data_IF_537475551061
#
_entry.id   IF_537475551061
#
_cell.length_a   1.000
_cell.length_b   1.000
_cell.length_c   1.000
_cell.angle_alpha   90.00
_cell.angle_beta   90.00
_cell.angle_gamma   90.00
#
_symmetry.space_group_name_H-M   'P 1'
#
loop_
_entity.id
_entity.type
_entity.pdbx_description
1 polymer ?
#
# COMPACT_ATOMS: atom_id res chain seq x y z
N UNK A 1 13.14 -27.67 -48.27
CA UNK A 1 12.57 -26.67 -47.35
C UNK A 1 11.68 -27.11 -46.24
N UNK A 2 11.94 -27.33 -45.21
CA UNK A 2 10.81 -27.90 -44.29
C UNK A 2 10.36 -26.38 -43.70
N UNK A 3 8.93 -26.51 -43.54
CA UNK A 3 7.84 -25.59 -42.80
C UNK A 3 8.45 -24.95 -41.51
N UNK A 4 8.26 -23.68 -41.49
CA UNK A 4 8.22 -23.09 -39.92
C UNK A 4 6.81 -23.68 -39.63
N UNK A 5 6.94 -24.31 -38.40
CA UNK A 5 5.44 -23.94 -37.41
C UNK A 5 5.64 -22.63 -37.24
N UNK A 6 4.73 -21.63 -36.99
CA UNK A 6 3.91 -20.75 -36.21
C UNK A 6 3.83 -21.20 -34.92
N UNK A 7 5.41 -21.01 -33.74
CA UNK A 7 5.08 -20.90 -32.15
C UNK A 7 4.05 -19.93 -31.86
N UNK A 8 2.83 -20.14 -31.56
CA UNK A 8 2.33 -19.42 -30.75
C UNK A 8 2.44 -19.29 -29.46
N UNK A 9 3.66 -17.69 -29.30
CA UNK A 9 4.37 -17.29 -27.93
C UNK A 9 3.38 -17.00 -27.23
N UNK A 10 2.59 -17.47 -26.83
CA UNK A 10 1.30 -17.16 -25.67
C UNK A 10 0.42 -17.91 -24.82
N UNK A 11 1.29 -19.23 -24.69
CA UNK A 11 0.90 -20.59 -24.03
C UNK A 11 1.51 -20.27 -22.70
N UNK A 12 1.02 -19.68 -21.71
CA UNK A 12 1.34 -19.30 -20.49
C UNK A 12 1.76 -21.38 -19.49
N UNK A 13 1.38 -22.23 -20.19
CA UNK A 13 1.33 -23.57 -19.45
C UNK A 13 2.74 -23.87 -19.41
N UNK A 14 2.88 -24.03 -18.36
CA UNK A 14 4.25 -24.83 -18.09
C UNK A 14 4.26 -26.20 -18.35
N UNK A 15 4.97 -26.59 -19.18
CA UNK A 15 5.21 -27.97 -19.39
C UNK A 15 5.67 -28.62 -18.04
N UNK A 16 5.07 -29.81 -17.88
CA UNK A 16 6.11 -30.32 -16.59
C UNK A 16 7.52 -31.19 -16.90
N UNK A 17 8.61 -30.82 -16.31
CA UNK A 17 9.80 -31.83 -16.29
C UNK A 17 9.61 -33.42 -16.29
N UNK A 18 10.06 -34.20 -16.57
CA UNK A 18 9.74 -35.69 -17.02
C UNK A 18 9.96 -36.16 -15.77
N UNK A 19 10.07 -35.31 -14.81
CA UNK A 19 10.71 -36.44 -13.51
C UNK A 19 9.81 -35.45 -12.38
N UNK A 20 8.66 -35.03 -12.84
CA UNK A 20 7.89 -34.26 -11.13
C UNK A 20 6.86 -35.26 -10.93
N UNK A 21 6.56 -35.53 -9.59
CA UNK A 21 5.76 -36.33 -9.00
C UNK A 21 4.26 -35.98 -9.70
N UNK A 22 3.76 -37.49 -9.69
CA UNK A 22 2.34 -36.47 -10.11
C UNK A 22 1.60 -35.81 -8.95
N UNK A 23 1.50 -34.62 -9.33
CA UNK A 23 0.36 -33.53 -8.22
C UNK A 23 -0.52 -34.07 -8.38
N UNK A 24 -1.37 -34.54 -7.78
CA UNK A 24 -3.20 -34.90 -7.85
C UNK A 24 -3.35 -33.30 -7.62
N UNK A 25 -3.94 -32.76 -8.82
CA UNK A 25 -4.45 -31.45 -8.77
C UNK A 25 -6.13 -31.52 -7.63
N UNK A 26 -5.43 -30.61 -6.66
CA UNK A 26 -6.25 -29.94 -5.78
C UNK A 26 -7.52 -29.38 -6.31
N UNK A 27 -8.60 -29.82 -6.55
CA UNK A 27 -9.75 -28.71 -6.61
C UNK A 27 -9.57 -27.28 -6.39
N UNK A 28 -9.85 -26.16 -7.08
CA UNK A 28 -9.67 -24.92 -6.57
C UNK A 28 -10.80 -24.56 -5.05
N UNK A 29 -10.10 -24.35 -4.16
CA UNK A 29 -10.97 -23.83 -2.94
C UNK A 29 -11.98 -22.85 -3.17
N UNK A 30 -13.52 -23.79 -3.07
CA UNK A 30 -15.08 -23.00 -3.14
C UNK A 30 -14.88 -22.04 -2.59
N UNK A 31 -15.08 -20.48 -3.23
CA UNK A 31 -15.85 -19.17 -2.97
C UNK A 31 -15.85 -18.87 -1.58
N UNK A 32 -17.77 -19.77 -1.25
CA UNK A 32 -18.33 -19.88 -0.41
C UNK A 32 -17.80 -20.27 1.22
N UNK A 33 -17.66 -21.48 1.33
CA UNK A 33 -17.12 -22.14 2.67
C UNK A 33 -15.82 -22.10 2.74
N UNK A 34 -14.62 -21.76 1.30
CA UNK A 34 -13.19 -21.73 2.08
C UNK A 34 -12.52 -19.99 2.72
N UNK A 35 -13.55 -18.78 1.46
CA UNK A 35 -13.88 -17.56 2.35
C UNK A 35 -14.14 -17.82 3.23
N UNK A 36 -15.31 -18.00 3.81
CA UNK A 36 -15.64 -17.49 5.33
C UNK A 36 -14.59 -18.11 6.10
N UNK A 37 -14.07 -19.26 5.95
CA UNK A 37 -13.15 -19.93 7.06
C UNK A 37 -11.32 -18.83 7.23
N UNK A 38 -11.28 -18.13 5.80
CA UNK A 38 -10.22 -17.31 5.95
C UNK A 38 -10.36 -15.88 6.34
N UNK A 39 -11.75 -15.61 6.16
CA UNK A 39 -11.92 -14.31 6.88
C UNK A 39 -12.13 -14.56 8.14
N UNK A 40 -12.37 -15.45 8.92
CA UNK A 40 -12.33 -15.88 10.33
C UNK A 40 -11.29 -15.96 10.99
N UNK A 41 -10.37 -16.88 10.07
CA UNK A 41 -8.75 -16.85 11.04
C UNK A 41 -7.79 -15.57 10.38
N UNK A 42 -8.37 -14.74 9.72
CA UNK A 42 -7.82 -13.16 9.61
C UNK A 42 -8.60 -12.46 9.92
N UNK A 43 -9.85 -12.96 11.59
CA UNK A 43 -10.15 -11.87 11.55
C UNK A 43 -9.59 -10.72 12.50
N UNK A 44 -8.70 -11.06 13.41
CA UNK A 44 -7.95 -10.24 13.86
C UNK A 44 -7.46 -8.85 13.30
N UNK A 45 -6.73 -9.42 11.74
CA UNK A 45 -6.25 -8.36 10.65
C UNK A 45 -7.06 -7.37 10.69
N UNK A 46 -8.64 -8.04 10.26
CA UNK A 46 -9.52 -7.07 9.83
C UNK A 46 -9.64 -6.20 10.88
N UNK A 47 -9.72 -6.41 11.59
CA UNK A 47 -10.25 -5.39 13.30
C UNK A 47 -8.50 -4.74 13.29
N UNK A 48 -7.77 -5.04 13.08
CA UNK A 48 -6.39 -3.98 13.31
C UNK A 48 -6.19 -3.11 11.99
N UNK A 49 -7.18 -3.74 10.88
CA UNK A 49 -7.10 -2.73 9.91
C UNK A 49 -8.10 -1.68 9.83
N UNK A 50 -9.45 -1.90 10.62
CA UNK A 50 -9.97 -1.00 10.90
C UNK A 50 -9.81 -0.09 12.03
N UNK A 51 -9.05 -0.57 13.03
CA UNK A 51 -8.46 0.53 14.57
C UNK A 51 -7.22 1.16 13.61
N UNK A 52 -6.44 0.98 12.76
CA UNK A 52 -5.47 1.97 12.23
C UNK A 52 -6.61 2.94 10.89
N UNK A 53 -7.26 2.44 10.44
CA UNK A 53 -8.15 3.39 9.48
C UNK A 53 -8.93 4.71 11.06
N UNK A 54 -9.05 4.16 11.61
CA UNK A 54 -9.51 5.23 12.81
C UNK A 54 -8.46 5.79 13.59
N UNK A 55 -7.36 5.61 13.85
CA UNK A 55 -6.39 6.32 14.43
C UNK A 55 -5.57 7.24 13.13
N UNK A 56 -5.66 7.01 11.80
CA UNK A 56 -5.74 7.53 10.65
C UNK A 56 -6.56 9.12 11.04
N UNK A 57 -7.83 8.55 11.20
CA UNK A 57 -9.08 9.34 11.21
C UNK A 57 -8.75 10.66 12.46
N UNK A 58 -8.56 10.09 13.57
CA UNK A 58 -8.10 10.73 14.43
C UNK A 58 -6.44 11.44 14.52
N UNK A 59 -5.84 10.85 13.80
CA UNK A 59 -4.67 12.07 13.38
C UNK A 59 -4.85 12.98 12.41
N UNK A 60 -5.75 12.73 11.32
CA UNK A 60 -5.94 14.57 10.49
C UNK A 60 -6.73 15.02 11.55
N UNK A 61 -7.47 14.97 12.44
CA UNK A 61 -8.27 15.70 13.15
C UNK A 61 -7.10 16.44 14.10
N UNK A 62 -5.85 16.08 14.58
CA UNK A 62 -5.24 16.89 15.10
C UNK A 62 -4.19 17.95 14.53
N UNK A 63 -4.75 18.86 15.35
CA UNK A 63 -3.31 20.53 14.90
C UNK A 63 -1.88 19.44 14.92
N UNK A 64 -1.39 20.26 13.64
CA UNK A 64 0.57 19.79 13.53
C UNK A 64 1.30 20.41 14.19
N UNK A 65 1.77 20.17 14.50
CA UNK A 65 3.02 21.08 15.03
C UNK A 65 3.77 22.24 14.06
N UNK A 66 3.22 23.70 14.86
CA UNK A 66 3.47 24.92 13.78
C UNK A 66 4.95 24.92 13.70
N UNK A 67 5.79 24.83 12.96
CA UNK A 67 6.89 25.10 12.92
C UNK A 67 7.33 26.45 12.92
N UNK A 68 8.36 27.62 13.54
CA UNK A 68 8.79 28.24 13.15
C UNK A 68 8.89 29.11 11.55
N UNK A 69 8.48 29.75 11.18
CA UNK A 69 8.37 30.74 9.84
C UNK A 69 8.84 31.93 9.89
N UNK A 70 10.49 32.30 9.59
CA UNK A 70 10.68 33.70 10.02
C UNK A 70 10.59 34.58 8.77
N UNK A 71 10.43 35.59 8.68
CA UNK A 71 10.53 36.79 7.55
C UNK A 71 11.24 36.25 6.01
N UNK A 72 12.85 36.01 6.76
CA UNK A 72 14.16 35.10 5.82
C UNK A 72 13.63 33.83 4.93
N UNK A 73 12.85 33.26 5.55
CA UNK A 73 12.16 32.04 5.15
C UNK A 73 11.74 31.97 4.54
N UNK A 74 10.73 32.98 3.96
CA UNK A 74 9.33 33.64 3.13
C UNK A 74 9.78 33.10 1.45
N UNK A 75 10.79 33.96 1.54
CA UNK A 75 11.98 33.40 -0.09
C UNK A 75 11.10 31.98 -0.91
N UNK A 76 11.08 31.16 -0.01
CA UNK A 76 11.30 29.32 -0.46
C UNK A 76 9.88 29.26 -0.23
N UNK A 77 8.61 30.08 0.23
CA UNK A 77 7.64 29.62 0.35
C UNK A 77 6.37 30.51 -0.13
N UNK A 78 6.76 31.12 -0.82
CA UNK A 78 5.91 32.36 -1.58
C UNK A 78 5.78 32.12 -3.15
N UNK A 79 5.80 30.35 -3.26
CA UNK A 79 5.44 30.10 -4.54
C UNK A 79 4.07 30.28 -4.71
N UNK A 80 3.41 30.56 -5.96
CA UNK A 80 1.89 30.48 -6.46
C UNK A 80 0.71 29.19 -5.57
N UNK A 81 -0.40 29.94 -5.43
CA UNK A 81 -0.99 29.35 -4.93
C UNK A 81 -1.99 28.42 -6.25
N UNK A 82 -1.88 27.35 -6.30
CA UNK A 82 -2.69 26.29 -7.74
C UNK A 82 -3.86 25.23 -7.06
N UNK A 83 -4.66 24.81 -8.17
CA UNK A 83 -5.67 23.76 -8.17
C UNK A 83 -4.51 22.57 -7.88
N UNK A 84 -5.32 21.29 -7.62
CA UNK A 84 -4.82 20.34 -7.06
C UNK A 84 -4.84 19.60 -9.08
N UNK A 85 -3.91 19.12 -9.75
CA UNK A 85 -3.90 18.41 -10.66
C UNK A 85 -4.44 17.09 -10.26
N UNK A 86 -4.07 16.50 -9.14
CA UNK A 86 -4.57 15.44 -9.09
C UNK A 86 -5.25 15.84 -7.34
N UNK A 87 -6.70 15.76 -7.68
CA UNK A 87 -7.37 15.58 -6.34
C UNK A 87 -7.25 14.55 -5.53
N UNK A 88 -7.16 14.66 -3.88
CA UNK A 88 -6.80 13.31 -3.02
C UNK A 88 -7.68 12.70 -2.78
N UNK A 89 -9.33 12.78 -3.32
CA UNK A 89 -10.27 11.84 -3.68
C UNK A 89 -9.89 11.16 -4.84
N UNK A 90 -8.93 11.40 -5.89
CA UNK A 90 -9.02 10.06 -6.84
C UNK A 90 -8.09 9.14 -6.31
N UNK A 91 -7.19 9.43 -5.09
CA UNK A 91 -5.98 8.49 -4.54
C UNK A 91 -6.57 6.84 -3.76
N UNK A 92 -7.61 7.36 -3.17
CA UNK A 92 -8.20 5.74 -3.15
C UNK A 92 -8.67 4.91 -4.47
N UNK A 93 -9.39 5.51 -5.34
CA UNK A 93 -9.22 5.53 -6.97
C UNK A 93 -8.08 4.33 -7.41
N UNK A 94 -7.46 5.34 -7.77
CA UNK A 94 -5.67 4.24 -8.53
C UNK A 94 -5.34 3.70 -7.53
N UNK A 95 -5.11 4.07 -5.94
CA UNK A 95 -3.94 3.33 -5.46
C UNK A 95 -4.89 2.04 -4.61
N UNK A 96 -6.35 2.12 -4.51
CA UNK A 96 -6.79 0.74 -4.02
C UNK A 96 -7.89 0.36 -4.72
N UNK A 97 -8.71 1.14 -5.20
CA UNK A 97 -9.68 0.11 -5.85
C UNK A 97 -9.43 -0.21 -7.83
N UNK A 98 -8.61 0.64 -8.44
CA UNK A 98 -7.69 0.13 -9.68
C UNK A 98 -6.92 -1.26 -9.11
N UNK A 99 -5.73 -1.58 -8.08
CA UNK A 99 -5.81 -2.65 -7.74
C UNK A 99 -6.61 -3.77 -7.11
N UNK A 100 -7.35 -3.76 -6.47
CA UNK A 100 -8.51 -4.41 -6.19
C UNK A 100 -8.77 -4.98 -7.71
N UNK A 101 -9.52 -4.07 -8.96
CA UNK A 101 -9.56 -4.20 -10.12
C UNK A 101 -8.85 -5.64 -10.52
N UNK A 102 -7.87 -4.97 -10.86
CA UNK A 102 -6.73 -6.24 -11.37
C UNK A 102 -6.47 -7.59 -10.60
N UNK A 103 -6.37 -7.27 -9.08
CA UNK A 103 -6.47 -8.50 -8.37
C UNK A 103 -7.30 -9.68 -8.75
N UNK A 104 -8.87 -8.92 -8.57
CA UNK A 104 -10.12 -9.71 -9.39
C UNK A 104 -10.09 -10.33 -10.34
N UNK A 105 -9.53 -9.39 -11.17
CA UNK A 105 -9.62 -10.27 -12.76
C UNK A 105 -8.50 -10.93 -12.89
N UNK A 106 -7.52 -11.28 -12.37
CA UNK A 106 -6.48 -12.62 -11.93
C UNK A 106 -7.52 -13.15 -11.60
N UNK A 107 -8.08 -13.35 -10.19
CA UNK A 107 -8.66 -14.57 -9.55
C UNK A 107 -9.51 -14.96 -10.66
N UNK A 108 -10.69 -14.32 -11.06
CA UNK A 108 -11.49 -14.69 -12.17
C UNK A 108 -10.80 -15.87 -12.61
N UNK A 109 -9.73 -15.71 -13.77
CA UNK A 109 -9.26 -16.26 -14.01
C UNK A 109 -8.74 -17.60 -13.34
N UNK A 110 -7.85 -17.15 -12.44
CA UNK A 110 -6.82 -18.62 -11.32
C UNK A 110 -7.62 -19.12 -10.56
N UNK A 111 -9.03 -18.30 -9.82
CA UNK A 111 -10.32 -19.13 -9.10
C UNK A 111 -9.16 -19.57 -7.65
N UNK A 112 -8.29 -18.91 -7.21
CA UNK A 112 -7.26 -19.10 -5.93
C UNK A 112 -8.15 -18.11 -5.14
N UNK A 113 -9.10 -18.36 -3.86
CA UNK A 113 -9.59 -17.93 -2.90
C UNK A 113 -8.71 -17.15 -1.97
N UNK A 114 -7.24 -17.79 -1.83
CA UNK A 114 -6.15 -17.80 -0.74
C UNK A 114 -5.68 -16.40 -1.50
N UNK A 115 -5.03 -16.41 -2.41
CA UNK A 115 -4.16 -15.68 -3.48
C UNK A 115 -5.55 -14.15 -3.42
N UNK A 116 -6.70 -14.17 -3.58
CA UNK A 116 -7.63 -12.96 -3.69
C UNK A 116 -7.91 -12.64 -2.36
N UNK A 117 -7.87 -13.00 -1.04
CA UNK A 117 -7.76 -13.16 0.18
C UNK A 117 -6.71 -12.29 0.61
N UNK A 118 -5.31 -12.93 0.52
CA UNK A 118 -3.92 -12.21 1.11
C UNK A 118 -3.62 -10.61 0.36
N UNK A 119 -3.62 -10.90 -1.01
CA UNK A 119 -3.73 -9.78 -1.99
C UNK A 119 -4.16 -8.85 -1.46
N UNK A 120 -5.91 -8.58 -1.04
CA UNK A 120 -6.73 -7.95 -0.78
C UNK A 120 -6.61 -6.90 0.86
N UNK A 121 -6.13 -8.20 1.42
CA UNK A 121 -5.42 -7.60 2.85
C UNK A 121 -4.10 -6.98 2.74
N UNK A 122 -3.33 -7.33 2.08
CA UNK A 122 -1.93 -6.90 1.96
C UNK A 122 -2.09 -5.82 1.28
N UNK A 123 -2.38 -5.22 0.44
CA UNK A 123 -2.92 -4.08 -0.32
C UNK A 123 -3.34 -2.84 0.65
N UNK A 124 -4.88 -3.30 1.23
CA UNK A 124 -5.36 -2.73 2.45
C UNK A 124 -4.46 -1.93 3.71
N UNK A 125 -3.62 -3.37 4.02
CA UNK A 125 -2.61 -2.87 5.02
C UNK A 125 -1.46 -2.27 4.87
N UNK A 126 -1.41 -1.92 3.60
CA UNK A 126 0.19 -1.62 2.86
C UNK A 126 -0.38 0.06 2.91
N UNK A 127 -1.62 0.05 2.05
CA UNK A 127 -2.27 1.77 2.42
C UNK A 127 -2.67 2.14 3.79
N UNK A 128 -3.32 1.43 4.83
CA UNK A 128 -3.48 1.93 5.91
C UNK A 128 -2.16 2.19 7.11
N UNK A 129 -1.14 1.11 6.63
CA UNK A 129 -0.35 1.13 7.74
C UNK A 129 0.67 3.00 7.24
N UNK A 130 0.53 3.04 5.65
CA UNK A 130 1.33 4.33 5.22
C UNK A 130 0.54 5.69 5.74
N UNK A 131 -0.61 5.52 5.44
CA UNK A 131 -1.53 6.30 6.26
C UNK A 131 -1.15 7.42 7.63
N UNK A 132 -1.21 5.93 8.39
CA UNK A 132 -1.08 6.59 9.86
C UNK A 132 0.16 6.99 9.81
N UNK A 133 1.48 6.60 9.62
CA UNK A 133 2.59 6.63 9.47
C UNK A 133 2.55 8.46 8.70
N UNK A 134 2.37 8.57 7.37
CA UNK A 134 2.74 9.78 6.50
C UNK A 134 1.74 10.91 7.74
N UNK A 135 0.31 10.93 7.82
CA UNK A 135 -0.01 11.72 9.35
C UNK A 135 0.71 11.96 10.75
N UNK A 136 1.37 10.86 11.26
CA UNK A 136 1.87 10.65 12.27
C UNK A 136 3.44 11.99 12.53
N UNK A 137 4.39 11.38 11.10
CA UNK A 137 5.07 12.59 10.53
C UNK A 137 4.53 13.53 10.02
N UNK A 138 3.71 13.97 9.69
CA UNK A 138 3.09 15.51 9.45
C UNK A 138 2.93 16.52 10.56
N UNK A 139 2.15 15.66 11.13
CA UNK A 139 1.34 16.06 12.73
C UNK A 139 2.87 16.72 13.44
N UNK A 140 3.96 15.46 13.54
CA UNK A 140 5.00 15.75 14.33
C UNK A 140 6.18 16.88 13.34
N UNK A 141 5.86 17.00 12.48
CA UNK A 141 7.34 17.64 11.79
C UNK A 141 6.94 19.18 11.09
N UNK A 142 5.40 19.51 11.15
CA UNK A 142 4.40 20.76 10.94
C UNK A 142 5.98 21.71 10.00
N UNK A 143 6.42 21.01 8.94
CA UNK A 143 6.86 21.07 7.88
C UNK A 143 5.93 22.60 6.78
N UNK A 144 6.16 24.12 6.53
CA UNK A 144 5.36 24.63 5.95
C UNK A 144 5.44 23.99 4.21
N UNK A 145 4.65 24.53 3.89
CA UNK A 145 4.37 24.03 2.18
C UNK A 145 4.85 25.41 1.10
N UNK A 146 5.53 24.76 -0.15
CA UNK A 146 6.03 25.92 -1.03
C UNK A 146 5.44 27.03 -1.10
N UNK A 147 3.76 27.14 -1.12
CA UNK A 147 2.73 27.95 -1.43
C UNK A 147 2.26 28.53 0.23
N UNK A 148 3.00 28.47 1.30
CA UNK A 148 2.71 28.91 2.68
C UNK A 148 2.35 30.26 2.96
N UNK A 149 2.96 30.85 2.07
CA UNK A 149 2.75 32.70 2.09
C UNK A 149 1.51 33.11 2.10
N UNK A 150 0.35 32.56 0.96
CA UNK A 150 -0.62 32.92 0.55
C UNK A 150 -1.84 32.08 1.41
N UNK A 151 -1.04 31.27 2.16
CA UNK A 151 -2.10 30.61 3.57
C UNK A 151 -2.56 31.21 4.54
N UNK A 152 -1.44 31.87 4.64
CA UNK A 152 -0.66 33.06 5.86
C UNK A 152 -1.30 34.12 5.44
N UNK A 153 -0.94 34.61 4.35
CA UNK A 153 -1.50 35.83 3.82
C UNK A 153 -1.92 36.27 2.73
N UNK A 154 -3.33 36.20 2.83
CA UNK A 154 -4.20 35.87 1.43
C UNK A 154 -4.49 37.53 0.51
N UNK A 155 -4.39 38.27 1.76
CA UNK A 155 -4.22 39.69 0.84
C UNK A 155 -2.94 39.85 0.43
N UNK A 156 -1.55 39.13 0.52
CA UNK A 156 -0.19 39.52 0.13
C UNK A 156 0.13 40.60 0.97
N UNK A 157 -0.12 40.97 2.37
CA UNK A 157 0.60 41.66 3.20
C UNK A 157 1.39 40.96 4.36
N UNK A 158 2.33 40.96 4.20
CA UNK A 158 2.97 39.85 5.56
C UNK A 158 3.20 40.89 6.95
N UNK A 159 3.06 40.07 8.06
CA UNK A 159 2.50 40.63 9.28
C UNK A 159 3.89 39.60 10.02
N UNK A 160 4.72 40.86 10.91
CA UNK A 160 4.98 39.48 11.74
C UNK A 160 5.40 40.26 13.12
N UNK A 161 6.08 39.15 13.97
CA UNK A 161 5.88 39.36 15.59
C UNK A 161 7.25 40.20 16.01
N UNK A 162 7.06 41.24 16.60
CA UNK A 162 8.53 42.64 16.27
C UNK A 162 9.72 41.75 17.83
N UNK A 163 9.07 40.78 18.03
CA UNK A 163 10.20 40.42 19.12
C UNK A 163 10.72 39.14 18.77
N UNK A 164 9.78 38.19 18.16
CA UNK A 164 10.41 36.96 17.14
C UNK A 164 10.50 36.67 16.02
N UNK A 165 10.22 37.90 15.37
CA UNK A 165 10.21 38.08 13.32
C UNK A 165 9.37 36.84 12.92
N UNK A 166 8.85 36.03 14.03
CA UNK A 166 7.78 35.03 13.47
C UNK A 166 6.55 35.93 12.91
N UNK A 167 6.16 35.07 12.04
CA UNK A 167 5.11 35.65 10.88
C UNK A 167 3.38 34.96 11.75
N UNK A 168 2.81 36.20 11.83
CA UNK A 168 1.77 36.18 12.41
C UNK A 168 0.17 36.08 11.34
N UNK A 169 0.26 34.52 11.08
CA UNK A 169 -0.68 34.55 10.14
C UNK A 169 -2.39 35.28 10.25
N UNK A 170 -2.68 35.64 9.35
CA UNK A 170 -4.30 35.77 9.43
C UNK A 170 -5.35 35.73 7.97
N UNK A 171 -4.94 34.47 7.43
CA UNK A 171 -5.49 33.57 6.73
C UNK A 171 -6.49 32.21 7.89
N UNK A 172 -7.34 32.02 6.67
CA UNK A 172 -8.17 30.55 7.60
C UNK A 172 -7.37 29.88 7.84
N UNK A 173 -8.11 29.20 9.30
CA UNK A 173 -7.58 28.58 10.44
C UNK A 173 -7.14 27.12 9.29
N UNK A 174 -8.44 26.65 8.70
CA UNK A 174 -8.10 25.32 7.95
C UNK A 174 -7.09 25.63 7.01
N UNK A 175 -6.69 27.08 6.62
CA UNK A 175 -5.48 26.83 4.96
C UNK A 175 -4.44 26.56 5.92
N UNK A 176 -3.83 27.63 6.93
CA UNK A 176 -2.98 27.52 7.56
C UNK A 176 -2.53 26.42 8.36
N UNK A 177 -3.59 25.36 8.80
CA UNK A 177 -3.04 24.14 8.96
C UNK A 177 -2.67 23.09 8.39
N UNK A 178 -3.20 23.18 7.08
CA UNK A 178 -3.13 22.50 5.85
C UNK A 178 -1.60 23.17 5.49
N UNK A 179 -1.35 24.40 5.31
CA UNK A 179 -0.10 24.86 5.27
C UNK A 179 1.20 24.24 5.55
N UNK A 180 0.67 23.67 7.42
CA UNK A 180 2.17 22.99 8.32
C UNK A 180 2.03 21.52 7.96
N UNK A 181 1.41 20.88 6.95
CA UNK A 181 1.35 20.08 6.60
C UNK A 181 2.28 18.96 5.39
N UNK A 182 3.75 20.06 5.10
CA UNK A 182 4.38 19.33 3.79
C UNK A 182 4.81 18.14 3.76
N UNK A 183 5.57 18.02 4.57
CA UNK A 183 6.57 16.46 5.16
C UNK A 183 5.78 15.44 5.62
N UNK A 184 5.80 14.16 4.87
CA UNK A 184 5.92 13.75 3.87
C UNK A 184 4.88 13.74 2.58
N UNK A 185 4.67 13.68 1.42
CA UNK A 185 3.56 13.80 0.79
C UNK A 185 2.89 12.63 0.56
N UNK A 186 1.46 12.94 1.29
CA UNK A 186 0.15 12.08 1.37
C UNK A 186 -0.09 11.33 0.02
N UNK A 187 -0.41 12.21 -0.85
CA UNK A 187 -0.26 11.85 -2.40
C UNK A 187 0.71 10.56 -2.75
N UNK A 188 1.83 10.87 -2.69
CA UNK A 188 2.68 10.35 -3.17
C UNK A 188 3.12 8.59 -2.02
N UNK A 189 3.26 9.07 -0.87
CA UNK A 189 2.96 7.73 -0.17
C UNK A 189 1.98 6.62 -0.21
N UNK A 190 0.87 7.14 -0.68
CA UNK A 190 -0.11 6.25 -0.63
C UNK A 190 -0.51 6.44 -1.89
N UNK A 191 0.47 6.72 -2.73
CA UNK A 191 0.43 6.02 -4.48
C UNK A 191 1.15 5.05 -4.25
N UNK A 192 2.26 5.37 -3.73
CA UNK A 192 3.51 4.06 -3.73
C UNK A 192 3.20 3.19 -2.85
N UNK A 193 2.23 2.97 -2.00
CA UNK A 193 2.02 1.91 -1.29
C UNK A 193 0.97 1.30 -2.14
N UNK A 194 -0.24 1.94 -2.88
CA UNK A 194 -1.08 1.24 -3.26
C UNK A 194 -0.24 0.31 -4.97
N UNK A 195 0.23 1.41 -5.66
CA UNK A 195 0.73 0.60 -7.16
C UNK A 195 2.02 0.12 -6.60
N UNK A 196 2.76 0.50 -5.61
CA UNK A 196 4.04 -0.51 -5.14
C UNK A 196 3.74 -1.84 -4.96
N UNK A 197 2.78 -2.17 -4.14
CA UNK A 197 2.08 -3.60 -4.07
C UNK A 197 1.82 -4.16 -4.94
N UNK A 198 0.75 -3.28 -6.15
CA UNK A 198 0.43 -3.93 -7.39
C UNK A 198 1.66 -4.19 -8.06
N UNK A 199 2.63 -3.66 -8.23
CA UNK A 199 3.60 -4.00 -9.18
C UNK A 199 4.40 -4.95 -8.57
N UNK A 200 4.37 -5.29 -7.07
CA UNK A 200 5.28 -6.45 -6.50
C UNK A 200 4.24 -8.05 -6.79
N UNK A 201 2.81 -7.61 -6.24
CA UNK A 201 1.90 -8.52 -6.96
C UNK A 201 1.81 -9.13 -8.13
N UNK A 202 2.00 -7.87 -9.25
CA UNK A 202 2.11 -8.28 -10.79
C UNK A 202 3.47 -9.74 -10.69
N UNK A 203 4.56 -8.48 -10.46
CA UNK A 203 5.73 -9.82 -10.51
C UNK A 203 5.95 -10.82 -10.43
N UNK A 204 5.18 -11.35 -9.65
CA UNK A 204 4.65 -12.81 -8.69
C UNK A 204 4.22 -12.94 -9.58
N UNK A 205 2.75 -13.03 -10.04
CA UNK A 205 2.05 -13.29 -10.55
C UNK A 205 2.35 -13.56 -12.75
N UNK A 206 3.34 -12.90 -12.87
CA UNK A 206 3.83 -13.19 -14.61
C UNK A 206 4.88 -13.63 -14.11
N UNK A 207 5.74 -14.16 -12.90
CA UNK A 207 7.19 -14.57 -12.74
C UNK A 207 7.82 -13.74 -14.07
N UNK A 208 8.11 -12.47 -13.48
CA UNK A 208 9.46 -11.61 -13.91
C UNK A 208 10.62 -12.10 -14.09
N UNK A 209 10.97 -12.56 -13.23
CA UNK A 209 12.57 -13.25 -12.66
C UNK A 209 12.52 -14.46 -13.26
N UNK A 210 11.92 -15.27 -14.53
CA UNK A 210 11.92 -16.47 -14.62
C UNK A 210 12.96 -17.06 -15.29
N UNK A 211 14.10 -15.99 -15.93
CA UNK A 211 15.10 -16.35 -16.41
C UNK A 211 15.06 -16.65 -17.77
N UNK A 212 13.98 -15.98 -18.35
CA UNK A 212 13.42 -16.36 -19.99
C UNK A 212 13.60 -15.14 -20.48
N UNK A 213 14.25 -14.06 -20.58
CA UNK A 213 14.73 -12.73 -20.68
C UNK A 213 13.89 -12.06 -21.35
N UNK A 214 12.53 -11.92 -21.22
CA UNK A 214 11.32 -11.02 -21.43
C UNK A 214 11.50 -9.76 -20.69
N UNK A 215 12.17 -8.77 -21.49
CA UNK A 215 12.12 -7.78 -20.86
C UNK A 215 10.10 -6.81 -20.66
N UNK A 216 9.97 -7.50 -21.81
CA UNK A 216 8.13 -6.66 -21.62
C UNK A 216 8.01 -7.11 -20.34
N UNK A 217 7.99 -8.27 -19.48
CA UNK A 217 7.45 -8.27 -18.23
C UNK A 217 7.70 -7.32 -17.27
N UNK A 218 9.33 -6.88 -17.55
CA UNK A 218 9.31 -5.48 -16.65
C UNK A 218 8.61 -4.21 -16.92
N UNK A 219 8.34 -3.96 -18.07
CA UNK A 219 7.41 -2.95 -18.65
C UNK A 219 5.88 -2.73 -17.85
N UNK A 220 5.46 -3.97 -17.57
CA UNK A 220 4.23 -4.56 -16.93
C UNK A 220 4.31 -4.12 -15.57
N UNK A 221 5.26 -4.31 -14.99
CA UNK A 221 5.23 -3.87 -13.03
C UNK A 221 6.03 -2.82 -12.96
N UNK A 222 6.48 -1.95 -14.08
CA UNK A 222 6.67 -0.54 -13.79
C UNK A 222 5.69 0.36 -14.01
N UNK A 223 4.82 -0.19 -15.01
CA UNK A 223 3.34 0.94 -15.20
C UNK A 223 3.00 1.04 -13.66
N UNK A 224 2.55 0.84 -12.81
CA UNK A 224 2.05 0.89 -11.97
C UNK A 224 2.82 2.16 -11.22
N UNK A 225 4.69 2.14 -10.74
CA UNK A 225 5.08 2.50 -10.54
C UNK A 225 5.50 3.79 -11.49
N UNK A 226 5.39 4.20 -12.87
CA UNK A 226 5.27 4.90 -13.44
C UNK A 226 3.75 5.94 -12.90
N UNK A 227 2.86 5.34 -12.55
CA UNK A 227 1.38 6.60 -12.11
C UNK A 227 1.92 6.64 -10.95
N UNK A 228 2.09 6.15 -10.28
CA UNK A 228 2.51 6.93 -8.40
C UNK A 228 3.71 7.80 -8.92
N UNK A 229 4.75 7.49 -9.73
CA UNK A 229 5.36 8.74 -10.24
C UNK A 229 5.10 10.14 -10.81
N UNK A 230 4.49 9.87 -11.60
CA UNK A 230 3.37 10.87 -12.12
C UNK A 230 2.95 11.78 -11.23
N UNK A 231 1.58 10.91 -10.50
CA UNK A 231 1.08 11.52 -9.27
C UNK A 231 2.04 12.66 -8.37
N UNK A 232 3.23 11.81 -8.09
CA UNK A 232 4.65 12.47 -7.32
C UNK A 232 4.78 13.81 -7.86
N UNK A 233 4.81 13.83 -9.38
CA UNK A 233 5.70 14.56 -10.07
C UNK A 233 4.64 16.04 -9.93
N UNK A 234 2.94 15.56 -10.12
CA UNK A 234 2.24 16.63 -10.06
C UNK A 234 2.21 17.56 -8.77
N UNK A 235 2.53 16.98 -7.36
CA UNK A 235 2.87 17.71 -6.35
C UNK A 235 3.96 18.82 -6.23
N UNK A 236 4.82 18.61 -6.85
CA UNK A 236 6.05 19.61 -7.04
C UNK A 236 5.43 20.62 -7.66
N UNK A 237 5.00 20.03 -9.07
CA UNK A 237 4.31 21.59 -10.08
C UNK A 237 2.91 22.07 -9.83
N UNK A 238 2.47 21.39 -9.01
CA UNK A 238 1.35 22.11 -8.13
C UNK A 238 1.76 23.32 -6.82
N UNK A 239 3.05 23.40 -6.55
CA UNK A 239 3.90 23.85 -5.50
C UNK A 239 2.90 23.75 -4.14
N UNK A 240 2.38 22.76 -4.32
CA UNK A 240 2.02 21.95 -2.53
C UNK A 240 2.80 21.05 -2.06
N UNK A 241 4.05 20.27 -2.42
CA UNK A 241 5.34 20.08 -1.84
C UNK A 241 6.68 20.32 -2.21
N UNK A 242 7.26 20.01 -1.59
CA UNK A 242 9.00 20.00 -2.08
C UNK A 242 9.64 18.61 -2.46
N UNK A 243 10.37 18.84 -3.48
CA UNK A 243 11.17 17.56 -4.17
C UNK A 243 11.30 16.59 -2.87
N UNK A 244 11.86 16.63 -1.62
CA UNK A 244 12.56 16.15 -0.23
C UNK A 244 10.82 15.60 -0.21
N UNK A 245 9.48 15.86 -0.03
CA UNK A 245 8.48 15.95 0.69
C UNK A 245 8.09 14.32 -0.24
N UNK A 246 8.21 14.79 -1.30
CA UNK A 246 7.76 13.86 -2.37
C UNK A 246 8.72 12.84 -2.43
N UNK A 247 9.74 12.90 -2.45
CA UNK A 247 10.73 11.40 -2.48
C UNK A 247 10.81 10.49 -1.01
N UNK A 248 10.42 11.35 -0.50
CA UNK A 248 10.40 10.36 1.37
C UNK A 248 9.50 9.62 1.45
N UNK A 249 8.22 10.54 1.00
CA UNK A 249 6.71 10.15 0.15
C UNK A 249 6.97 8.60 -0.27
N UNK A 250 7.52 8.60 -0.92
CA UNK A 250 7.63 7.79 -2.37
C UNK A 250 7.98 6.84 -2.00
N UNK A 251 9.55 6.54 -1.37
CA UNK A 251 10.08 5.54 -0.15
C UNK A 251 9.78 4.90 0.84
N UNK A 252 8.82 6.28 1.70
CA UNK A 252 7.81 5.62 2.91
C UNK A 252 6.80 4.44 2.38
N UNK A 253 6.03 4.41 1.00
CA UNK A 253 5.08 3.57 0.90
C UNK A 253 5.88 3.08 -0.27
N UNK A 254 6.58 2.19 -1.21
CA UNK A 254 7.42 1.47 -1.53
C UNK A 254 8.15 1.04 -0.44
N UNK A 255 8.45 1.53 0.44
CA UNK A 255 8.53 0.10 2.16
C UNK A 255 7.87 -0.21 2.27
N UNK A 256 6.77 0.14 3.17
CA UNK A 256 5.87 -0.63 3.66
C UNK A 256 4.88 -1.00 2.44
N UNK A 257 4.74 -0.92 1.11
CA UNK A 257 4.30 -2.19 0.30
C UNK A 257 4.92 -3.08 0.00
N UNK A 258 6.15 -3.26 0.06
CA UNK A 258 7.19 -4.29 -0.10
C UNK A 258 7.10 -4.88 1.36
N UNK A 259 7.20 -4.63 2.35
CA UNK A 259 7.08 -4.96 3.57
C UNK A 259 5.40 -5.89 3.70
N UNK A 260 4.50 -5.52 3.31
CA UNK A 260 3.48 -6.15 3.48
C UNK A 260 3.44 -6.87 2.52
N UNK A 261 3.99 -7.34 0.92
CA UNK A 261 4.08 -8.40 0.19
C UNK A 261 4.54 -9.34 0.73
N UNK A 262 5.70 -8.94 1.46
CA UNK A 262 6.49 -10.13 1.77
C UNK A 262 6.46 -11.14 2.70
N UNK A 263 5.32 -10.43 3.42
CA UNK A 263 4.30 -10.75 4.62
C UNK A 263 3.51 -11.72 4.31
N UNK A 264 2.76 -11.87 2.97
CA UNK A 264 2.05 -12.49 2.39
C UNK A 264 2.48 -13.61 0.97
N UNK A 265 3.43 -12.74 0.71
CA UNK A 265 3.92 -13.71 -0.68
C UNK A 265 5.43 -13.92 -0.48
N UNK A 266 5.73 -14.76 -0.91
CA UNK A 266 7.18 -15.01 -1.54
C UNK A 266 7.78 -13.99 -2.76
N UNK A 267 9.41 -14.01 -2.38
CA UNK A 267 9.97 -13.17 -3.26
C UNK A 267 9.57 -13.53 -4.66
N UNK A 268 9.21 -12.80 -5.97
CA UNK A 268 8.98 -13.02 -7.38
C UNK A 268 10.11 -13.89 -8.07
N UNK A 269 11.44 -13.97 -7.62
CA UNK A 269 12.24 -14.86 -8.42
C UNK A 269 12.17 -16.25 -7.74
N UNK A 270 11.24 -16.72 -6.34
CA UNK A 270 11.20 -17.65 -5.99
C UNK A 270 10.52 -18.99 -6.59
N UNK A 271 10.70 -20.24 -6.74
CA UNK A 271 9.84 -21.19 -7.67
C UNK A 271 8.34 -20.96 -7.27
N UNK A 272 8.23 -20.69 -5.83
CA UNK A 272 6.62 -20.68 -5.60
C UNK A 272 6.28 -19.39 -5.39
N UNK A 273 6.53 -18.25 -6.26
CA UNK A 273 6.68 -17.05 -6.07
C UNK A 273 5.31 -16.88 -6.48
N UNK A 274 4.37 -17.68 -7.11
CA UNK A 274 3.13 -17.25 -7.54
C UNK A 274 2.41 -17.63 -7.15
N UNK A 275 2.00 -17.81 -5.72
CA UNK A 275 1.21 -18.69 -4.52
C UNK A 275 1.76 -17.64 -3.07
N UNK A 276 0.51 -17.45 -2.19
CA UNK A 276 0.88 -16.82 -0.98
C UNK A 276 1.42 -18.23 -0.37
N UNK A 277 2.27 -17.61 0.51
CA UNK A 277 2.41 -18.43 2.01
C UNK A 277 1.56 -19.79 2.46
N UNK A 278 0.26 -19.21 2.69
CA UNK A 278 -0.81 -20.05 3.31
C UNK A 278 -1.14 -20.78 2.03
N UNK A 279 -1.15 -20.56 1.10
CA UNK A 279 -1.71 -21.46 0.41
C UNK A 279 -0.65 -23.04 -0.13
N UNK A 280 0.36 -22.59 -0.14
CA UNK A 280 1.47 -23.32 -0.25
C UNK A 280 1.76 -23.81 0.51
N UNK A 281 1.57 -23.52 2.30
CA UNK A 281 1.35 -24.46 3.47
C UNK A 281 0.40 -25.07 3.32
N UNK A 282 -1.03 -24.81 2.76
CA UNK A 282 -2.35 -25.81 2.69
C UNK A 282 -1.99 -26.99 2.08
N UNK A 283 -1.04 -27.18 0.37
CA UNK A 283 -0.75 -28.02 -0.11
C UNK A 283 -0.18 -28.67 0.48
N UNK A 284 1.45 -28.33 1.28
CA UNK A 284 2.36 -29.38 1.76
C UNK A 284 1.90 -30.16 3.18
N UNK A 285 0.54 -29.55 3.28
CA UNK A 285 0.00 -30.06 5.24
C UNK A 285 -1.45 -29.51 5.46
N UNK A 286 -2.06 -30.92 4.48
CA UNK A 286 -3.31 -30.97 4.79
C UNK A 286 -4.08 -30.44 6.16
N UNK A 287 -3.52 -31.82 6.67
CA UNK A 287 -3.85 -32.67 8.02
C UNK A 287 -3.60 -31.28 9.09
N UNK A 288 -2.82 -30.82 9.37
CA UNK A 288 -2.66 -29.30 10.03
C UNK A 288 -3.72 -27.88 10.33
N UNK A 289 -4.70 -28.13 8.81
CA UNK A 289 -5.09 -27.19 8.94
C UNK A 289 -6.65 -27.46 9.41
N UNK A 290 -6.77 -28.54 9.89
CA UNK A 290 -7.84 -29.06 10.94
C UNK A 290 -7.51 -29.31 12.22
N UNK A 291 -6.17 -29.43 12.67
CA UNK A 291 -6.38 -29.41 14.12
C UNK A 291 -6.35 -28.15 14.90
N UNK A 292 -5.99 -27.50 13.98
CA UNK A 292 -6.31 -25.97 14.80
C UNK A 292 -7.62 -25.56 14.99
N UNK A 293 -8.36 -26.18 14.87
CA UNK A 293 -9.44 -25.66 14.64
C UNK A 293 -10.26 -26.64 15.80
N UNK A 294 -9.88 -26.98 16.52
CA UNK A 294 -10.00 -28.34 17.05
C UNK A 294 -9.51 -28.11 18.53
N UNK A 295 -8.84 -27.17 19.05
CA UNK A 295 -7.67 -27.06 20.08
C UNK A 295 -9.07 -25.63 21.37
N UNK A 296 -9.74 -25.21 20.53
CA UNK A 296 -10.59 -24.02 20.96
C UNK A 296 -11.70 -24.45 21.56
N UNK A 297 -11.92 -25.14 21.86
CA UNK A 297 -13.74 -26.03 22.64
C UNK A 297 -13.06 -27.15 23.87
N UNK A 298 -11.82 -27.48 24.38
CA UNK A 298 -11.65 -28.10 25.48
C UNK A 298 -11.53 -27.21 26.43
N UNK A 299 -11.99 -26.93 27.28
CA UNK A 299 -11.77 -26.23 28.97
C UNK A 299 -10.82 -27.23 29.56
N UNK A 300 -10.43 -27.26 30.16
CA UNK A 300 -9.73 -28.47 31.36
C UNK A 300 -11.15 -28.39 32.54
N UNK A 301 -11.29 -29.33 32.57
CA UNK A 301 -12.46 -29.39 33.80
C UNK A 301 -11.43 -29.76 35.20
N UNK A 302 -11.66 -29.21 35.80
CA UNK A 302 -10.66 -29.05 37.15
C UNK A 302 -11.41 -30.46 37.78
N UNK A 303 -10.52 -31.85 37.66
CA UNK A 303 -11.15 -32.40 38.51
C UNK A 303 -10.58 -32.52 40.04
N UNK A 304 -11.47 -32.11 41.46
CA UNK A 304 -11.36 -31.98 42.56
C UNK A 304 -10.42 -33.52 43.09
N UNK A 305 -9.06 -33.96 43.64
CA UNK A 305 -8.99 -34.93 43.88
C UNK A 305 -9.24 -34.54 45.58
N UNK A 306 -10.25 -34.96 46.67
CA UNK A 306 -9.61 -35.14 47.97
C UNK A 306 -8.92 -35.83 48.55
N UNK A 307 -7.90 -35.31 49.16
CA UNK A 307 -6.87 -35.14 50.13
C UNK A 307 -7.74 -36.18 51.57
N UNK A 308 -7.54 -37.35 51.94
CA UNK A 308 -7.60 -38.02 53.51
C UNK A 308 -6.23 -38.13 54.02
#
# INVERSE_FOLDING_TARGET
MPRLHQINTWDWEVMPSPSAPIRVAVPPPCITSDGAKMARLHMYDWIVLVLLVVVDGVLNKIEPFHRFVGSDMLTDLRYPMQDNTVPFWTVPIYGIIGPIIIITSIYIKRRNVYDLHHAILGLLFSVAITAVLTDAIKNGVGRPRPDFFWRCFPDGVPAYDNVTTGVLCHGKASDIKEGHKSFPSGHTSLSFAGLGFLSWYLAGKIKVFDRRGHVAKLCIIFLPLLGAALVAISRVDDYRHHWQDVCTGGVLGLVVASLCYLQFFPLPSDENGLWPHAYTRHIHNPEGANTSATHSDASPKLGAERFV
#
